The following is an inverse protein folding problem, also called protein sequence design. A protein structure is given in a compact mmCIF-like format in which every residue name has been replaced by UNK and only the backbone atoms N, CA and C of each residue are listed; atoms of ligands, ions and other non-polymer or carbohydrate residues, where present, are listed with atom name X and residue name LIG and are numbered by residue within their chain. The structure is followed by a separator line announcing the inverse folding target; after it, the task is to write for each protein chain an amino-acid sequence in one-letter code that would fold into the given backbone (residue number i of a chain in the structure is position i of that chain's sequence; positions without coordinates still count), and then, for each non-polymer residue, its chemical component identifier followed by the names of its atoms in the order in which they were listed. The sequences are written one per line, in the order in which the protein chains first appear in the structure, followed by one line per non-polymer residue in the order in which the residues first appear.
data_IF_963038577425
#
_entry.id   IF_963038577425
#
_cell.length_a   1.000
_cell.length_b   1.000
_cell.length_c   1.000
_cell.angle_alpha   90.00
_cell.angle_beta   90.00
_cell.angle_gamma   90.00
#
_symmetry.space_group_name_H-M   'P 1'
#
loop_
_entity.id
_entity.type
_entity.pdbx_description
1 polymer ?
#
# COMPACT_ATOMS: atom_id res chain seq x y z
N UNK A 1 -12.45 -5.57 0.73
CA UNK A 1 -11.17 -5.20 1.40
C UNK A 1 -10.28 -5.23 0.02
N UNK A 2 -9.23 -4.13 -0.03
CA UNK A 2 -9.15 -3.67 -1.81
C UNK A 2 -7.69 -3.94 -0.44
N UNK A 3 -6.93 -5.29 -0.93
CA UNK A 3 -5.48 -5.98 -0.21
C UNK A 3 -4.25 -5.47 -0.83
N UNK A 4 -3.87 -4.34 -0.64
CA UNK A 4 -2.13 -3.72 -1.32
C UNK A 4 -1.25 -5.02 -0.67
N UNK A 5 -0.94 -5.83 -1.55
CA UNK A 5 0.45 -6.52 -0.69
C UNK A 5 1.39 -6.12 -1.65
N UNK A 6 2.44 -4.98 -0.57
CA UNK A 6 3.72 -5.32 -0.61
C UNK A 6 4.30 -6.82 0.13
N UNK A 7 4.26 -7.45 -1.31
CA UNK A 7 5.27 -8.81 -1.22
C UNK A 7 7.02 -8.83 -1.56
N UNK A 8 7.34 -8.84 -0.59
CA UNK A 8 9.06 -8.80 -0.97
C UNK A 8 9.34 -10.26 -1.18
N UNK A 9 9.42 -10.98 -2.17
CA UNK A 9 10.03 -12.02 -1.84
C UNK A 9 11.38 -12.10 -2.09
N UNK A 10 12.14 -12.58 -0.61
CA UNK A 10 13.60 -12.90 -1.31
C UNK A 10 13.73 -14.93 -2.13
N UNK A 11 13.40 -14.63 -3.54
CA UNK A 11 13.69 -15.97 -4.10
C UNK A 11 15.00 -16.55 -4.16
N UNK A 12 15.41 -18.01 -3.74
CA UNK A 12 16.06 -18.80 -3.92
C UNK A 12 16.38 -19.42 -5.49
N UNK A 13 16.71 -18.64 -6.50
CA UNK A 13 17.38 -19.72 -7.56
C UNK A 13 18.02 -18.86 -8.35
N UNK A 14 19.36 -18.64 -9.20
CA UNK A 14 20.07 -18.78 -10.46
C UNK A 14 20.12 -17.08 -11.26
N UNK A 15 21.54 -16.99 -11.11
CA UNK A 15 22.08 -15.99 -12.19
C UNK A 15 21.38 -16.21 -13.32
N UNK A 16 20.42 -15.65 -13.78
CA UNK A 16 20.16 -15.85 -15.42
C UNK A 16 21.03 -15.16 -16.32
N UNK A 17 21.57 -15.10 -16.92
CA UNK A 17 22.81 -14.06 -17.89
C UNK A 17 21.78 -13.96 -19.30
N UNK A 18 22.05 -12.78 -19.42
CA UNK A 18 21.80 -12.29 -20.25
C UNK A 18 21.51 -10.64 -20.37
N UNK A 19 22.25 -9.62 -21.42
CA UNK A 19 22.14 -8.38 -21.51
C UNK A 19 23.09 -7.73 -20.52
N UNK A 20 24.16 -6.86 -20.64
CA UNK A 20 24.72 -5.80 -20.46
C UNK A 20 24.25 -3.97 -20.00
N UNK A 21 23.51 -4.45 -18.67
CA UNK A 21 23.68 -3.82 -17.80
C UNK A 21 23.64 -4.18 -16.52
N UNK A 22 24.03 -2.79 -15.98
CA UNK A 22 24.47 -3.68 -14.03
C UNK A 22 23.08 -3.75 -13.58
N UNK A 23 23.49 -5.66 -13.13
CA UNK A 23 22.74 -6.19 -12.35
C UNK A 23 22.24 -5.86 -10.84
N UNK A 24 21.14 -5.23 -10.44
CA UNK A 24 20.66 -5.21 -9.20
C UNK A 24 21.23 -6.51 -8.61
N UNK A 25 21.93 -6.24 -7.60
CA UNK A 25 22.63 -7.24 -6.79
C UNK A 25 21.79 -7.68 -6.09
N UNK A 26 20.67 -9.13 -5.61
CA UNK A 26 19.73 -9.08 -5.43
C UNK A 26 20.37 -9.04 -3.61
N UNK A 27 19.50 -8.79 -2.44
CA UNK A 27 19.72 -8.81 -1.30
C UNK A 27 19.50 -10.17 -0.75
N UNK A 28 20.31 -10.91 -0.40
CA UNK A 28 20.02 -12.38 0.17
C UNK A 28 20.15 -12.17 2.09
N UNK A 29 18.97 -12.77 2.44
CA UNK A 29 18.53 -12.66 3.48
C UNK A 29 18.20 -11.70 4.44
N UNK A 30 17.74 -10.70 3.39
CA UNK A 30 17.24 -9.42 4.16
C UNK A 30 15.59 -9.93 4.77
N UNK A 31 15.37 -8.41 5.87
CA UNK A 31 14.24 -9.34 6.27
C UNK A 31 12.91 -8.45 5.73
N UNK A 32 11.98 -9.56 5.13
CA UNK A 32 11.14 -9.24 4.40
C UNK A 32 9.89 -7.93 5.08
N UNK A 33 9.68 -6.92 3.82
CA UNK A 33 8.70 -6.07 4.39
C UNK A 33 7.45 -6.19 3.82
N UNK A 34 6.59 -6.34 4.31
CA UNK A 34 5.22 -6.61 3.57
C UNK A 34 4.04 -5.86 4.64
N UNK A 35 3.34 -5.10 3.55
CA UNK A 35 2.30 -3.95 3.73
C UNK A 35 1.37 -4.26 3.46
N UNK A 36 0.39 -4.67 4.79
CA UNK A 36 -1.41 -4.60 4.50
C UNK A 36 -1.97 -3.35 4.56
N UNK A 37 -1.94 -3.04 3.32
CA UNK A 37 -3.13 -1.84 3.42
C UNK A 37 -4.62 -2.20 2.95
N UNK A 38 -5.45 -1.78 3.94
CA UNK A 38 -6.71 -2.21 3.52
C UNK A 38 -7.44 -0.83 2.80
N UNK A 39 -9.20 -1.02 2.37
CA UNK A 39 -9.32 0.04 1.28
C UNK A 39 -10.88 -0.13 2.59
N UNK A 40 -11.01 1.02 2.46
CA UNK A 40 -12.42 1.80 3.53
C UNK A 40 -12.83 0.42 4.74
N UNK A 41 -11.31 0.53 5.99
CA UNK A 41 -12.02 0.16 6.99
C UNK A 41 -11.65 0.83 8.04
N UNK A 42 -12.70 0.78 8.91
CA UNK A 42 -12.56 1.47 10.24
C UNK A 42 -12.16 1.48 11.39
N UNK A 43 -11.65 1.90 12.38
CA UNK A 43 -10.92 1.73 13.53
C UNK A 43 -11.60 -0.04 14.37
N UNK A 44 -13.15 -0.06 14.53
CA UNK A 44 -13.78 -0.58 15.18
C UNK A 44 -14.35 -1.76 13.96
N UNK A 45 -13.66 -1.80 12.66
CA UNK A 45 -13.96 -2.86 12.06
C UNK A 45 -13.20 -4.34 12.73
N UNK A 46 -12.31 -3.94 13.24
CA UNK A 46 -11.46 -4.97 13.99
C UNK A 46 -11.43 -5.41 15.11
N UNK A 47 -11.82 -7.17 15.12
CA UNK A 47 -12.04 -7.05 16.89
C UNK A 47 -11.63 -6.38 17.97
N UNK A 48 -10.26 -6.91 17.51
CA UNK A 48 -9.56 -6.52 18.87
C UNK A 48 -9.24 -4.94 19.35
N UNK A 49 -9.79 -4.02 18.42
CA UNK A 49 -10.15 -2.68 19.08
C UNK A 49 -11.65 -2.45 18.95
N UNK A 50 -12.51 -3.25 18.84
CA UNK A 50 -13.59 -2.63 19.39
C UNK A 50 -14.20 -2.79 21.08
N UNK A 51 -14.65 -1.79 21.32
CA UNK A 51 -14.51 -1.49 22.52
C UNK A 51 -13.81 -0.54 23.30
N UNK A 52 -12.57 0.13 22.79
CA UNK A 52 -11.19 0.49 23.23
C UNK A 52 -11.66 2.19 23.45
N UNK A 53 -12.11 2.89 22.52
CA UNK A 53 -12.58 4.26 22.49
C UNK A 53 -13.95 4.64 22.66
N UNK A 54 -15.07 4.35 23.10
CA UNK A 54 -16.67 4.89 23.60
C UNK A 54 -17.19 4.71 21.95
N UNK A 55 -16.20 5.01 20.35
CA UNK A 55 -16.67 5.16 19.27
C UNK A 55 -17.56 3.58 18.64
N UNK A 56 -17.90 3.11 19.14
CA UNK A 56 -18.28 1.65 19.31
C UNK A 56 -19.88 2.00 18.83
N UNK A 57 -19.74 2.18 16.77
CA UNK A 57 -20.35 2.30 16.26
C UNK A 57 -19.77 2.58 15.07
N UNK A 58 -20.07 1.71 14.04
CA UNK A 58 -19.59 1.54 12.40
C UNK A 58 -20.03 2.77 11.78
N UNK A 59 -20.32 3.12 10.41
CA UNK A 59 -20.59 4.28 10.11
C UNK A 59 -22.09 4.47 9.86
N UNK A 60 -22.83 3.63 10.46
CA UNK A 60 -24.43 3.75 11.06
C UNK A 60 -24.71 3.41 12.31
N UNK A 61 -23.65 3.31 13.26
CA UNK A 61 -23.92 3.26 14.83
C UNK A 61 -24.54 1.89 15.26
N UNK A 62 -24.07 1.06 14.47
CA UNK A 62 -24.28 -0.86 14.48
C UNK A 62 -22.44 -1.23 14.88
N UNK A 63 -22.19 -2.47 15.75
CA UNK A 63 -21.27 -3.08 16.24
C UNK A 63 -20.97 -3.13 15.00
N UNK A 64 -19.94 -3.20 14.41
CA UNK A 64 -19.43 -4.59 13.37
C UNK A 64 -19.45 -5.92 13.94
N UNK A 65 -19.97 -6.75 13.25
CA UNK A 65 -20.52 -8.53 13.65
C UNK A 65 -19.23 -8.92 12.85
N UNK A 66 -17.99 -8.21 12.17
CA UNK A 66 -17.02 -8.86 11.39
C UNK A 66 -15.87 -9.36 12.40
N UNK A 67 -15.63 -11.06 11.86
CA UNK A 67 -14.94 -12.12 13.04
C UNK A 67 -13.27 -11.67 12.04
N UNK A 68 -12.54 -11.47 12.80
CA UNK A 68 -11.04 -11.36 12.37
C UNK A 68 -10.23 -12.09 13.28
N UNK A 69 -9.97 -13.00 13.31
CA UNK A 69 -9.23 -13.99 14.08
C UNK A 69 -7.55 -13.59 14.08
N UNK A 70 -7.38 -13.82 12.47
CA UNK A 70 -6.46 -13.33 12.14
C UNK A 70 -5.81 -12.22 12.47
N UNK A 71 -6.33 -11.06 12.38
CA UNK A 71 -5.81 -9.98 12.52
C UNK A 71 -6.01 -9.76 14.47
N UNK A 72 -6.65 -10.29 14.94
CA UNK A 72 -6.92 -9.96 16.44
C UNK A 72 -5.36 -10.65 16.86
N UNK A 73 -5.36 -11.93 15.91
CA UNK A 73 -3.69 -12.95 16.63
C UNK A 73 -3.08 -11.74 16.18
N UNK A 74 -2.61 -11.60 14.71
CA UNK A 74 -1.05 -10.79 14.86
C UNK A 74 -1.08 -9.21 15.42
N UNK A 75 -2.13 -8.87 16.11
CA UNK A 75 -2.14 -7.43 17.54
C UNK A 75 -1.56 -7.96 18.24
N UNK A 76 -2.20 -9.65 18.64
CA UNK A 76 -1.55 -10.20 20.35
C UNK A 76 -0.35 -10.46 19.73
N UNK A 77 0.27 -11.06 18.85
CA UNK A 77 1.60 -11.34 18.77
C UNK A 77 2.47 -10.24 18.37
N UNK A 78 2.06 -9.24 17.80
CA UNK A 78 2.88 -8.14 17.64
C UNK A 78 2.59 -6.87 18.54
N UNK A 79 2.82 -5.86 17.63
CA UNK A 79 2.35 -4.51 18.15
C UNK A 79 0.82 -3.67 17.84
N UNK A 80 -0.10 -3.39 18.53
CA UNK A 80 -0.71 -2.69 18.63
C UNK A 80 -0.92 -1.12 18.65
N UNK A 81 -0.69 -0.77 17.65
CA UNK A 81 -0.95 1.09 17.65
C UNK A 81 -2.71 1.60 17.79
N UNK A 82 -2.68 2.40 19.11
CA UNK A 82 -4.06 2.84 19.18
C UNK A 82 -4.54 4.31 18.86
N UNK A 83 -3.44 4.85 17.96
CA UNK A 83 -3.33 6.18 18.05
C UNK A 83 -2.87 6.39 16.22
N UNK A 84 -3.10 5.37 15.71
CA UNK A 84 -2.44 5.32 13.82
C UNK A 84 -3.77 6.43 13.45
N UNK A 85 -2.58 7.68 12.17
CA UNK A 85 -3.60 8.29 11.66
C UNK A 85 -3.35 7.99 10.38
N UNK A 86 -4.27 8.24 9.18
CA UNK A 86 -3.94 8.64 7.75
C UNK A 86 -3.72 10.15 7.68
N UNK A 87 -2.88 10.64 6.81
CA UNK A 87 -2.57 11.67 6.63
C UNK A 87 -3.97 12.23 5.16
N UNK A 88 -4.76 11.80 5.03
CA UNK A 88 -5.73 12.08 4.52
C UNK A 88 -7.20 11.23 4.34
N UNK A 89 -8.42 11.59 4.21
CA UNK A 89 -9.16 10.21 4.19
C UNK A 89 -9.84 10.46 3.17
N UNK A 90 -8.89 10.34 2.07
CA UNK A 90 -9.31 10.05 1.03
C UNK A 90 -8.35 8.81 0.06
N UNK A 91 -8.77 7.93 -0.76
CA UNK A 91 -7.88 6.86 -1.12
C UNK A 91 -6.74 7.28 -1.92
N UNK A 92 -6.89 7.83 -2.71
CA UNK A 92 -5.31 8.78 -3.59
C UNK A 92 -4.45 9.18 -3.05
N UNK A 93 -4.94 10.27 -2.14
CA UNK A 93 -4.16 10.73 -1.36
C UNK A 93 -3.59 10.00 -0.26
N UNK A 94 -4.05 9.70 0.64
CA UNK A 94 -3.44 8.04 1.66
C UNK A 94 -2.58 7.14 1.20
N UNK A 95 -2.63 6.71 -0.43
CA UNK A 95 -1.76 5.79 -1.10
C UNK A 95 -0.92 6.49 -0.78
N UNK A 96 -0.55 8.01 -2.15
CA UNK A 96 0.09 8.63 -2.03
C UNK A 96 1.37 9.00 -0.91
N UNK A 97 0.41 9.67 0.19
CA UNK A 97 1.59 9.63 1.60
C UNK A 97 1.96 8.52 2.35
N UNK A 98 1.31 7.70 2.01
CA UNK A 98 2.19 6.10 2.45
C UNK A 98 3.64 5.82 1.58
N UNK A 99 3.07 5.65 0.50
CA UNK A 99 4.21 5.40 -0.78
C UNK A 99 5.45 6.77 -0.77
N UNK A 100 5.47 7.89 -0.20
CA UNK A 100 6.00 8.93 -0.70
C UNK A 100 7.06 9.19 1.03
N UNK A 101 5.91 9.14 1.77
CA UNK A 101 6.03 9.70 3.17
C UNK A 101 6.22 11.35 2.90
N UNK A 102 5.03 12.07 2.20
CA UNK A 102 5.04 13.40 1.90
C UNK A 102 3.68 13.63 2.88
N UNK A 103 3.08 14.86 3.00
CA UNK A 103 1.40 14.77 2.93
C UNK A 103 1.40 15.12 1.54
N UNK A 104 -0.42 14.74 1.32
CA UNK A 104 -1.08 15.33 0.00
C UNK A 104 -0.45 16.64 -0.46
N UNK A 105 -0.29 17.61 0.08
CA UNK A 105 -0.40 18.88 -0.35
C UNK A 105 0.95 19.47 -1.20
N UNK A 106 1.93 18.17 -0.62
CA UNK A 106 3.38 18.14 -1.58
C UNK A 106 3.57 17.26 -2.46
N UNK A 107 2.81 16.34 -2.38
CA UNK A 107 2.19 14.88 -3.63
C UNK A 107 1.36 15.91 -4.60
N UNK A 108 0.89 16.99 -4.32
CA UNK A 108 -0.10 17.47 -5.69
C UNK A 108 -1.82 16.72 -5.49
N UNK A 109 -1.60 15.77 -4.59
CA UNK A 109 -2.93 14.75 -5.20
C UNK A 109 -3.80 15.44 -3.61
N UNK A 110 -4.63 15.86 -4.55
CA UNK A 110 -5.76 17.12 -3.34
C UNK A 110 -6.69 17.85 -4.24
N UNK A 111 -7.97 17.99 -4.30
CA UNK A 111 -8.29 17.45 -3.20
C UNK A 111 -9.54 16.06 -3.21
N UNK A 112 -9.96 15.97 -4.72
CA UNK A 112 -10.06 14.74 -5.04
C UNK A 112 -9.73 13.57 -5.00
N UNK A 113 -9.80 12.24 -5.54
CA UNK A 113 -9.19 11.22 -5.93
C UNK A 113 -9.27 11.10 -7.48
N UNK A 114 -8.15 10.47 -7.98
CA UNK A 114 -8.27 10.33 -9.56
C UNK A 114 -9.46 9.46 -9.63
N UNK A 115 -10.06 9.67 -10.85
CA UNK A 115 -11.79 9.18 -11.59
C UNK A 115 -10.56 8.07 -12.60
N UNK A 116 -11.47 7.52 -13.25
CA UNK A 116 -11.69 6.31 -14.23
C UNK A 116 -10.93 7.45 -15.68
N UNK A 117 -11.32 8.33 -15.58
CA UNK A 117 -10.87 9.27 -17.26
C UNK A 117 -9.52 10.51 -16.76
N UNK A 118 -9.35 9.97 -15.16
CA UNK A 118 -8.00 11.19 -15.04
C UNK A 118 -6.54 10.69 -15.90
N UNK A 119 -6.15 11.90 -16.31
CA UNK A 119 -4.70 11.91 -17.61
C UNK A 119 -3.90 12.23 -16.60
N UNK A 120 -3.57 12.58 -15.01
CA UNK A 120 -2.49 12.66 -14.37
C UNK A 120 -2.65 11.70 -13.39
N UNK A 121 -1.67 11.94 -12.51
CA UNK A 121 -1.31 10.48 -11.46
C UNK A 121 -0.01 11.12 -10.95
N UNK A 122 0.46 10.04 -9.45
CA UNK A 122 1.44 10.59 -8.77
C UNK A 122 2.65 10.70 -9.68
N UNK A 123 3.36 12.07 -9.53
CA UNK A 123 4.48 12.79 -10.27
C UNK A 123 5.65 11.76 -10.44
N UNK A 124 5.96 11.57 -11.33
CA UNK A 124 7.48 10.55 -11.62
C UNK A 124 8.61 11.17 -11.21
N UNK A 125 8.54 12.55 -10.48
CA UNK A 125 9.61 13.22 -9.51
C UNK A 125 9.70 12.83 -8.15
N UNK A 126 8.41 12.49 -7.72
CA UNK A 126 7.87 11.52 -6.32
C UNK A 126 8.93 10.43 -6.40
N UNK A 127 9.65 10.01 -5.17
CA UNK A 127 10.29 8.82 -4.61
C UNK A 127 9.57 7.99 -4.01
N UNK A 128 9.49 6.97 -4.34
CA UNK A 128 7.99 6.21 -3.17
C UNK A 128 9.62 4.98 -2.61
N UNK A 129 8.86 4.60 -1.93
CA UNK A 129 9.10 3.40 -0.97
C UNK A 129 9.38 2.20 -1.92
N UNK A 130 9.00 1.75 -3.42
CA UNK A 130 9.09 1.27 -3.91
C UNK A 130 10.18 0.95 -4.73
N UNK A 131 10.47 2.56 -5.18
CA UNK A 131 11.96 3.03 -5.80
C UNK A 131 13.31 2.76 -4.61
N UNK A 132 13.05 3.28 -3.29
CA UNK A 132 14.07 3.34 -2.48
C UNK A 132 14.22 1.29 -2.30
N UNK A 133 13.13 0.20 -1.80
CA UNK A 133 13.63 -0.28 -1.58
C UNK A 133 14.11 -1.57 -3.23
N UNK A 134 13.50 -1.05 -4.30
CA UNK A 134 14.18 -1.71 -5.43
C UNK A 134 15.71 -1.48 -5.69
N UNK A 135 16.53 -0.03 -5.52
CA UNK A 135 17.90 0.25 -5.41
C UNK A 135 18.65 -0.22 -4.01
N UNK A 136 18.00 -0.57 -2.74
CA UNK A 136 18.61 -1.52 -1.98
C UNK A 136 18.99 -3.09 -2.42
N UNK A 137 18.26 -3.62 -3.34
CA UNK A 137 18.45 -4.95 -3.96
C UNK A 137 17.20 -5.68 -3.52
N UNK A 138 16.13 -5.38 -3.24
CA UNK A 138 14.89 -5.77 -2.77
C UNK A 138 13.75 -6.36 -3.99
N UNK A 139 13.32 -6.98 -4.34
CA UNK A 139 12.47 -7.61 -5.20
C UNK A 139 10.78 -6.70 -4.82
N UNK A 140 10.28 -6.14 -5.60
CA UNK A 140 8.94 -5.31 -5.30
C UNK A 140 7.75 -5.54 -5.95
N UNK A 141 6.70 -5.81 -5.50
CA UNK A 141 5.16 -6.11 -6.21
C UNK A 141 3.97 -5.58 -5.46
N UNK A 142 3.41 -5.31 -6.15
CA UNK A 142 2.00 -4.96 -5.38
C UNK A 142 1.08 -5.66 -6.00
N UNK A 143 0.08 -6.10 -4.97
CA UNK A 143 -1.09 -7.07 -5.51
C UNK A 143 -2.41 -6.10 -5.09
N UNK A 144 -3.40 -5.54 -5.51
CA UNK A 144 -4.28 -5.26 -5.58
C UNK A 144 -4.55 -3.54 -5.97
N UNK A 145 -4.96 -2.63 -5.23
CA UNK A 145 -5.65 -1.70 -6.23
C UNK A 145 -4.32 -0.19 -5.64
N UNK A 146 -4.27 0.32 -6.76
CA UNK A 146 -3.15 1.22 -6.96
C UNK A 146 -3.94 2.85 -6.76
N UNK A 147 -4.50 3.04 -7.75
CA UNK A 147 -5.47 4.43 -7.09
C UNK A 147 -4.26 5.53 -7.34
N UNK A 148 -3.26 5.67 -7.68
CA UNK A 148 -2.48 6.76 -7.79
C UNK A 148 -2.48 7.28 -9.78
N UNK A 149 -2.91 7.54 -10.62
CA UNK A 149 -3.01 7.25 -11.60
C UNK A 149 -3.03 5.67 -12.84
N UNK A 150 -3.96 6.15 -13.71
CA UNK A 150 -4.33 4.90 -14.79
C UNK A 150 -3.84 4.64 -15.92
N UNK A 151 -3.14 6.32 -16.15
CA UNK A 151 -2.15 6.11 -17.85
C UNK A 151 -1.33 5.21 -17.60
N UNK A 152 -0.09 4.21 -18.81
CA UNK A 152 0.86 3.29 -18.82
C UNK A 152 1.89 4.18 -18.10
N UNK A 153 2.24 5.67 -17.68
CA UNK A 153 3.35 6.37 -17.43
C UNK A 153 3.11 6.35 -15.69
N UNK A 154 1.46 6.05 -15.22
CA UNK A 154 1.42 6.19 -13.85
C UNK A 154 1.30 5.18 -13.22
N UNK A 155 1.35 3.60 -13.90
CA UNK A 155 1.36 2.27 -13.16
C UNK A 155 2.29 2.25 -12.43
N UNK A 156 2.10 1.45 -11.11
CA UNK A 156 3.17 0.83 -10.52
C UNK A 156 4.66 0.64 -10.74
N UNK A 157 4.01 -0.05 -12.05
CA UNK A 157 5.90 -0.89 -12.83
C UNK A 157 6.39 0.34 -13.35
N UNK A 158 6.08 1.84 -13.08
CA UNK A 158 6.71 2.70 -13.88
C UNK A 158 6.89 3.98 -12.16
N UNK A 159 6.63 3.34 -10.88
CA UNK A 159 6.82 3.52 -9.72
C UNK A 159 7.42 2.67 -8.75
N UNK A 160 8.59 2.18 -9.54
CA UNK A 160 9.43 1.19 -8.28
C UNK A 160 9.08 -0.53 -7.92
N UNK A 161 7.94 -0.88 -8.52
CA UNK A 161 7.23 -2.26 -8.48
C UNK A 161 8.19 -3.02 -10.00
N UNK A 162 8.78 -3.74 -9.41
CA UNK A 162 8.77 -4.97 -10.07
C UNK A 162 7.50 -5.81 -11.04
N UNK A 163 6.87 -6.17 -10.40
CA UNK A 163 5.60 -6.71 -10.89
C UNK A 163 4.44 -6.26 -10.02
N UNK A 164 3.17 -5.92 -11.02
CA UNK A 164 1.86 -5.69 -10.32
C UNK A 164 0.95 -6.51 -10.99
N UNK A 165 -0.15 -6.98 -9.45
CA UNK A 165 -1.66 -7.71 -10.08
C UNK A 165 -2.65 -6.83 -9.55
N UNK A 166 -3.60 -6.24 -10.24
CA UNK A 166 -4.17 -5.78 -10.01
C UNK A 166 -5.18 -4.67 -10.39
N UNK A 167 -5.81 -4.01 -9.70
CA UNK A 167 -6.55 -2.78 -11.07
C UNK A 167 -5.83 -1.03 -10.25
N UNK A 168 -6.31 -0.38 -11.59
CA UNK A 168 -5.55 0.91 -11.54
C UNK A 168 -6.12 1.71 -10.37
N UNK A 169 -7.88 1.85 -10.60
CA UNK A 169 -8.48 2.99 -9.68
C UNK A 169 -9.71 1.85 -8.86
N UNK A 170 -9.98 2.57 -8.16
CA UNK A 170 -11.97 2.07 -8.04
C UNK A 170 -13.14 1.45 -8.97
N UNK A 171 -13.36 0.40 -8.83
CA UNK A 171 -14.50 0.03 -9.75
C UNK A 171 -15.99 1.01 -8.93
N UNK A 172 -16.52 1.72 -9.76
CA UNK A 172 -17.68 2.83 -9.67
C UNK A 172 -18.52 1.54 -10.06
#
# INVERSE_FOLDING_TARGET
LTLVHLLSFATNAAVMEGGEGEKLQRKHNATNVVILLADNLAYDDVGIFRGSHGMGGGSNGKKSKSKTPNLDRAAMEGRRLLNWNSPAVLCSASRAALLTGKYPVRTGIYPRVFEQDAVNGLLHTETTLADILLAQGYSTKIVGKWHLGQRPEYLPTKRGFEEWFGIPYHMS
#
